data_IF_868982492771
#
_entry.id   IF_868982492771
#
_cell.length_a   1.000
_cell.length_b   1.000
_cell.length_c   1.000
_cell.angle_alpha   90.00
_cell.angle_beta   90.00
_cell.angle_gamma   90.00
#
_symmetry.space_group_name_H-M   'P 1'
#
loop_
_entity.id
_entity.type
_entity.pdbx_description
1 polymer ?
#
# COMPACT_ATOMS: atom_id res chain seq x y z
N UNK A 1 -11.15 14.42 4.75
CA UNK A 1 -11.48 13.21 4.01
C UNK A 1 -12.76 13.39 3.50
N UNK A 2 -13.01 13.05 2.17
CA UNK A 2 -14.19 12.80 1.23
C UNK A 2 -14.30 12.12 0.74
N UNK A 3 -15.42 10.98 0.70
CA UNK A 3 -15.97 10.09 -0.12
C UNK A 3 -16.18 10.63 -1.41
N UNK A 4 -16.00 9.70 -2.43
CA UNK A 4 -15.98 9.90 -3.91
C UNK A 4 -17.62 8.69 -3.94
N UNK A 5 -18.35 9.26 -4.60
CA UNK A 5 -19.50 8.11 -5.10
C UNK A 5 -19.28 8.06 -6.79
N UNK A 6 -19.67 6.67 -6.69
CA UNK A 6 -19.66 6.10 -8.60
C UNK A 6 -18.43 6.36 -9.08
N UNK A 7 -17.05 5.70 -8.05
CA UNK A 7 -15.56 6.07 -9.00
C UNK A 7 -15.30 5.22 -10.07
N UNK A 8 -14.93 6.01 -11.15
CA UNK A 8 -14.82 4.61 -11.93
C UNK A 8 -13.24 4.40 -12.10
N UNK A 9 -13.34 3.20 -11.72
CA UNK A 9 -11.77 1.71 -11.15
C UNK A 9 -11.02 1.83 -12.47
N UNK A 10 -11.64 2.62 -13.72
CA UNK A 10 -10.64 1.80 -14.68
C UNK A 10 -9.30 1.90 -14.93
N UNK A 11 -8.84 3.24 -14.17
CA UNK A 11 -7.73 3.83 -14.44
C UNK A 11 -7.10 3.11 -13.01
N UNK A 12 -7.63 2.30 -12.25
CA UNK A 12 -6.96 1.96 -11.53
C UNK A 12 -6.95 0.61 -10.91
N UNK A 13 -6.56 -0.11 -11.98
CA UNK A 13 -6.60 -1.63 -12.34
C UNK A 13 -5.62 -1.71 -13.40
N UNK A 14 -4.40 -2.73 -13.30
CA UNK A 14 -3.79 -2.95 -14.49
C UNK A 14 -3.82 -3.45 -15.93
N UNK A 15 -5.05 -3.74 -15.76
CA UNK A 15 -6.13 -4.96 -16.86
C UNK A 15 -7.16 -3.34 -17.97
N UNK A 16 -6.93 -2.52 -17.14
CA UNK A 16 -8.42 -1.04 -17.40
C UNK A 16 -9.61 -1.33 -17.57
N UNK A 17 -10.06 -3.03 -16.64
CA UNK A 17 -11.70 -2.94 -16.27
C UNK A 17 -12.46 -2.19 -15.79
N UNK A 18 -13.38 -2.26 -16.70
CA UNK A 18 -14.48 -1.02 -16.77
C UNK A 18 -15.42 -1.69 -15.49
N UNK A 19 -14.97 -0.67 -14.37
CA UNK A 19 -16.06 -1.25 -13.36
C UNK A 19 -16.32 0.57 -12.46
N UNK A 20 -17.25 0.01 -11.00
CA UNK A 20 -17.13 1.61 -10.43
C UNK A 20 -16.76 1.26 -8.90
N UNK A 21 -16.33 1.82 -8.14
CA UNK A 21 -16.96 2.18 -6.33
C UNK A 21 -18.02 2.63 -6.03
N UNK A 22 -18.58 2.09 -5.46
CA UNK A 22 -19.66 2.77 -5.30
C UNK A 22 -19.33 3.71 -4.12
N UNK A 23 -18.79 3.92 -3.55
CA UNK A 23 -17.64 4.50 -2.63
C UNK A 23 -16.62 4.20 -2.32
N UNK A 24 -15.60 5.34 -2.83
CA UNK A 24 -14.25 5.03 -2.81
C UNK A 24 -13.62 6.13 -1.87
N UNK A 25 -12.36 6.09 -0.72
CA UNK A 25 -12.41 7.22 0.09
C UNK A 25 -10.31 6.77 -0.52
N UNK A 26 -9.88 7.99 0.00
CA UNK A 26 -8.58 8.03 -0.23
C UNK A 26 -7.68 7.97 0.67
N UNK A 27 -6.85 6.90 1.38
CA UNK A 27 -5.94 6.84 2.16
C UNK A 27 -4.95 7.76 2.15
N UNK A 28 -4.45 8.73 2.81
CA UNK A 28 -3.11 9.44 2.39
C UNK A 28 -2.34 9.76 3.56
N UNK A 29 -2.95 8.79 5.14
CA UNK A 29 -2.23 8.93 6.48
C UNK A 29 -2.59 7.92 7.17
N UNK A 30 -2.76 7.66 8.57
CA UNK A 30 -3.04 6.71 8.87
C UNK A 30 -4.39 7.51 9.59
N UNK A 31 -4.09 9.01 9.78
CA UNK A 31 -5.25 9.73 10.49
C UNK A 31 -6.36 9.37 9.34
N UNK A 32 -6.46 9.49 8.06
CA UNK A 32 -7.68 8.52 7.40
C UNK A 32 -8.60 7.91 7.72
N UNK A 33 -6.86 6.66 7.83
CA UNK A 33 -7.70 4.92 8.05
C UNK A 33 -8.66 5.41 9.22
N UNK A 34 -8.10 5.72 10.22
CA UNK A 34 -8.96 6.26 11.90
C UNK A 34 -9.77 6.88 11.71
N UNK A 35 -10.26 7.86 10.77
CA UNK A 35 -11.56 8.68 10.39
C UNK A 35 -12.17 7.51 10.05
N UNK A 36 -12.44 7.02 9.07
CA UNK A 36 -12.75 6.00 8.27
C UNK A 36 -13.47 5.07 9.21
N UNK A 37 -12.20 4.65 10.64
CA UNK A 37 -13.02 3.39 11.34
C UNK A 37 -13.59 3.98 12.17
N UNK A 38 -13.35 5.32 12.96
CA UNK A 38 -14.28 6.20 13.64
C UNK A 38 -15.26 6.49 13.70
N UNK A 39 -15.68 6.73 12.18
CA UNK A 39 -17.26 7.07 11.60
C UNK A 39 -18.47 5.67 11.20
N UNK A 40 -19.09 5.72 12.22
CA UNK A 40 -19.99 4.27 12.34
C UNK A 40 -20.39 3.88 10.84
N UNK A 41 -21.31 4.69 10.08
CA UNK A 41 -21.75 4.22 8.77
C UNK A 41 -20.60 3.76 7.61
N UNK A 42 -19.56 4.25 7.80
CA UNK A 42 -17.88 3.59 7.42
C UNK A 42 -18.01 2.66 8.02
N UNK A 43 -17.38 2.28 9.30
CA UNK A 43 -17.26 1.19 10.21
C UNK A 43 -17.85 0.34 9.99
N UNK A 44 -19.18 0.25 10.08
CA UNK A 44 -19.96 -0.82 9.31
C UNK A 44 -20.20 -1.76 8.39
N UNK A 45 -19.42 -0.89 7.28
CA UNK A 45 -19.59 -1.44 6.27
C UNK A 45 -18.39 -2.49 5.46
N UNK A 46 -18.64 -3.50 4.79
CA UNK A 46 -17.29 -4.06 4.16
C UNK A 46 -16.26 -2.91 3.71
N UNK A 47 -15.23 -3.40 3.57
CA UNK A 47 -14.14 -2.67 3.45
C UNK A 47 -13.50 -3.73 2.06
N UNK A 48 -12.38 -2.82 1.19
CA UNK A 48 -11.42 -2.88 0.45
C UNK A 48 -10.76 -2.42 -0.36
N UNK A 49 -9.39 -3.24 -0.06
CA UNK A 49 -7.94 -1.97 0.10
C UNK A 49 -7.86 -2.35 -1.49
N UNK A 50 -7.48 -0.91 -1.69
CA UNK A 50 -7.15 -0.95 -2.95
C UNK A 50 -5.56 -0.41 -3.30
N UNK A 51 -4.20 -1.05 -3.31
CA UNK A 51 -3.50 -0.40 -3.60
C UNK A 51 -3.20 0.08 -4.76
N UNK A 52 -2.16 -0.62 -6.16
CA UNK A 52 -1.88 -0.13 -7.31
C UNK A 52 -2.77 -1.06 -8.13
N UNK A 53 -3.45 -1.79 -7.81
CA UNK A 53 -4.27 -2.56 -8.66
C UNK A 53 -3.85 -3.62 -9.68
N UNK A 54 -2.56 -4.25 -9.40
CA UNK A 54 -1.95 -4.98 -10.54
C UNK A 54 -2.00 -6.49 -9.89
N UNK A 55 -2.64 -6.92 -8.86
CA UNK A 55 -3.04 -8.40 -8.49
C UNK A 55 -4.43 -8.58 -8.22
N UNK A 56 -5.63 -7.80 -9.28
CA UNK A 56 -6.96 -7.80 -8.55
C UNK A 56 -7.78 -8.41 -10.70
N UNK A 57 -8.68 -8.47 -10.54
CA UNK A 57 -9.59 -9.11 -11.43
C UNK A 57 -10.80 -8.16 -10.95
N UNK A 58 -11.43 -7.28 -11.69
CA UNK A 58 -12.97 -6.45 -11.19
C UNK A 58 -13.75 -7.19 -12.43
N UNK A 59 -14.65 -8.23 -11.26
CA UNK A 59 -15.58 -8.79 -11.91
C UNK A 59 -16.79 -8.09 -12.24
N UNK A 60 -17.09 -6.84 -11.67
CA UNK A 60 -18.06 -5.87 -11.69
C UNK A 60 -18.14 -4.42 -11.08
N UNK A 61 -18.80 -4.00 -10.66
CA UNK A 61 -18.87 -2.97 -9.75
C UNK A 61 -18.61 -3.11 -8.16
N UNK A 62 -17.92 -2.39 -7.87
CA UNK A 62 -17.38 -2.82 -6.21
C UNK A 62 -18.41 -2.19 -5.25
N UNK A 63 -19.43 -2.90 -4.36
CA UNK A 63 -20.17 -2.45 -3.61
C UNK A 63 -19.55 -2.24 -1.69
N UNK A 64 -18.35 -2.85 -1.82
CA UNK A 64 -17.69 -2.33 -0.29
C UNK A 64 -16.90 -1.14 -0.52
N UNK A 65 -17.09 -0.05 0.65
CA UNK A 65 -16.17 0.87 0.50
C UNK A 65 -15.02 0.81 0.12
N UNK A 66 -14.60 1.28 -1.06
CA UNK A 66 -13.07 1.03 -1.64
C UNK A 66 -12.21 2.36 -0.64
N UNK A 67 -10.86 1.42 -0.03
CA UNK A 67 -10.07 2.61 0.11
C UNK A 67 -8.46 2.63 -0.76
N UNK A 68 -8.79 3.26 -1.02
CA UNK A 68 -7.34 3.52 -2.07
C UNK A 68 -6.10 4.36 -1.69
N UNK A 69 -4.99 3.09 -0.82
CA UNK A 69 -4.22 3.98 -0.41
C UNK A 69 -3.12 4.52 -1.17
N UNK A 70 -2.83 5.28 -0.64
CA UNK A 70 -2.04 6.81 -1.53
C UNK A 70 -1.46 7.40 -0.75
N UNK A 71 -0.38 6.41 0.58
CA UNK A 71 -0.18 7.21 1.55
C UNK A 71 1.29 7.43 1.14
N UNK A 72 1.49 8.64 0.96
CA UNK A 72 3.29 9.40 -0.18
C UNK A 72 4.50 9.35 1.24
N UNK A 73 5.68 9.35 0.67
CA UNK A 73 6.38 9.51 1.35
C UNK A 73 7.46 8.40 1.30
N UNK A 74 9.33 8.99 1.40
CA UNK A 74 10.63 7.97 1.59
C UNK A 74 11.42 8.87 2.19
N UNK A 75 11.79 8.04 3.24
CA UNK A 75 13.19 8.84 3.91
C UNK A 75 14.08 7.76 4.52
N UNK A 76 15.47 8.16 4.69
CA UNK A 76 16.41 7.49 5.13
C UNK A 76 16.09 7.54 7.08
N UNK A 77 16.14 6.37 7.89
CA UNK A 77 15.63 6.40 8.91
C UNK A 77 16.64 6.12 9.77
N UNK A 78 17.82 5.48 9.47
CA UNK A 78 18.85 5.32 9.69
C UNK A 78 19.81 4.78 9.13
N UNK A 79 21.16 4.64 9.30
CA UNK A 79 22.44 4.12 8.75
C UNK A 79 23.08 3.35 9.90
N UNK A 80 23.82 2.49 9.09
CA UNK A 80 24.46 1.23 10.16
C UNK A 80 25.66 1.06 9.44
N UNK A 81 26.35 0.62 9.97
CA UNK A 81 27.64 -0.51 9.05
C UNK A 81 27.70 -1.61 8.26
N UNK A 82 26.14 -2.32 8.54
CA UNK A 82 25.90 -3.10 7.45
C UNK A 82 24.52 -2.35 6.59
N UNK A 83 24.07 -1.52 7.35
CA UNK A 83 22.79 -1.34 6.03
C UNK A 83 22.17 0.12 6.18
N UNK A 84 21.20 0.19 5.52
CA UNK A 84 20.53 1.36 5.02
C UNK A 84 19.15 1.51 5.46
N UNK A 85 18.42 1.89 6.69
CA UNK A 85 17.27 2.01 7.00
C UNK A 85 16.18 2.48 6.77
N UNK A 86 15.35 2.36 5.77
CA UNK A 86 14.33 3.26 4.80
C UNK A 86 13.22 2.83 5.24
N UNK A 87 12.51 3.74 5.31
CA UNK A 87 10.75 3.93 5.40
C UNK A 87 10.07 4.75 4.51
N UNK A 88 9.01 3.89 3.88
CA UNK A 88 8.16 4.28 2.51
C UNK A 88 6.68 4.16 2.81
N UNK A 89 6.37 5.21 2.24
CA UNK A 89 4.69 5.12 2.61
C UNK A 89 3.61 3.72 1.97
N UNK A 90 3.05 3.46 2.61
CA UNK A 90 2.00 2.54 1.51
C UNK A 90 1.54 2.52 0.22
N UNK A 91 1.48 3.78 -0.37
CA UNK A 91 1.04 4.19 -1.67
C UNK A 91 2.10 4.69 -2.59
N UNK A 92 3.41 4.87 -2.04
CA UNK A 92 4.60 4.35 -2.70
C UNK A 92 4.48 3.66 -4.29
N UNK A 93 4.47 3.59 -5.30
CA UNK A 93 5.06 2.98 -6.46
C UNK A 93 6.55 2.15 -6.41
N UNK A 94 5.69 0.58 -6.01
CA UNK A 94 7.22 -0.10 -5.54
C UNK A 94 8.85 0.23 -6.45
N UNK A 95 8.29 0.33 -7.77
CA UNK A 95 9.36 -0.15 -8.80
C UNK A 95 10.39 1.74 -8.83
N UNK A 96 9.56 2.68 -8.59
CA UNK A 96 9.82 4.08 -8.37
C UNK A 96 10.80 3.87 -6.89
N UNK A 97 10.50 2.98 -5.38
CA UNK A 97 10.95 3.01 -4.68
C UNK A 97 12.41 2.50 -4.64
N UNK A 98 12.27 1.45 -5.51
CA UNK A 98 13.71 0.58 -6.05
C UNK A 98 14.82 1.39 -6.37
N UNK A 99 14.15 2.18 -7.68
CA UNK A 99 14.98 3.25 -8.07
C UNK A 99 15.28 4.31 -7.31
N UNK A 100 14.68 4.72 -5.59
CA UNK A 100 15.10 6.07 -5.47
C UNK A 100 15.96 5.14 -4.60
N UNK A 101 15.99 4.28 -3.83
CA UNK A 101 16.84 3.76 -3.21
C UNK A 101 18.30 3.44 -3.61
N UNK A 102 18.00 2.86 -5.75
CA UNK A 102 19.80 2.86 -6.07
C UNK A 102 20.47 4.18 -6.36
N UNK A 103 19.05 5.58 -6.24
CA UNK A 103 19.28 6.56 -7.03
C UNK A 103 20.36 7.25 -5.55
N UNK A 104 20.14 7.04 -4.19
CA UNK A 104 21.06 7.22 -3.10
C UNK A 104 22.31 6.38 -2.73
N UNK A 105 22.27 5.32 -3.67
CA UNK A 105 23.87 4.01 -3.72
C UNK A 105 23.14 3.27 -2.82
N UNK A 106 22.49 3.21 -2.06
CA UNK A 106 21.86 1.95 -1.51
C UNK A 106 21.16 0.56 -2.22
N UNK A 107 22.08 -0.40 -2.23
CA UNK A 107 21.62 -1.55 -3.08
C UNK A 107 20.85 -2.47 -2.23
N UNK A 108 20.41 -3.98 -2.84
CA UNK A 108 19.85 -4.37 -1.75
C UNK A 108 18.29 -5.09 -2.52
N UNK A 109 17.62 -4.23 -3.11
CA UNK A 109 16.27 -4.14 -3.70
C UNK A 109 15.98 -4.66 -5.19
N UNK A 110 17.59 -4.03 -5.92
CA UNK A 110 17.79 -4.34 -7.18
C UNK A 110 17.07 -5.59 -8.24
N UNK A 111 16.76 -6.47 -7.32
CA UNK A 111 16.60 -7.80 -7.93
C UNK A 111 15.01 -7.76 -7.81
N UNK A 112 14.56 -6.77 -7.14
CA UNK A 112 12.54 -6.64 -7.24
C UNK A 112 12.25 -5.40 -7.72
N UNK A 113 13.48 -5.21 -8.65
CA UNK A 113 12.89 -4.03 -9.52
C UNK A 113 11.84 -4.23 -10.61
N UNK A 114 10.82 -3.44 -11.50
CA UNK A 114 10.06 -3.69 -12.19
C UNK A 114 8.78 -4.71 -11.71
N UNK A 115 8.45 -4.95 -10.35
CA UNK A 115 7.42 -5.95 -10.05
C UNK A 115 6.51 -4.83 -9.98
N UNK A 116 4.86 -5.16 -10.50
CA UNK A 116 4.18 -3.88 -10.39
C UNK A 116 3.51 -4.25 -8.98
N UNK A 117 3.02 -3.02 -8.83
CA UNK A 117 2.28 -2.49 -7.32
C UNK A 117 3.00 -1.59 -6.30
N UNK A 118 2.25 -1.46 -4.92
CA UNK A 118 2.38 -0.47 -3.91
C UNK A 118 3.50 -1.21 -2.95
N UNK A 119 4.52 0.01 -2.29
CA UNK A 119 4.71 -0.39 -1.24
C UNK A 119 4.28 -1.68 -0.30
N UNK A 120 3.13 -0.90 -0.11
CA UNK A 120 2.17 -1.27 1.31
C UNK A 120 1.73 -2.32 0.64
N UNK A 121 1.61 -2.90 -0.55
CA UNK A 121 1.02 -4.09 -1.01
C UNK A 121 1.91 -4.97 -1.18
N UNK A 122 3.56 -4.92 -1.38
CA UNK A 122 4.33 -5.73 -1.24
C UNK A 122 4.36 -6.95 -0.16
N UNK A 123 4.46 -6.93 0.86
CA UNK A 123 4.49 -7.82 2.00
C UNK A 123 2.86 -8.78 1.96
N UNK A 124 1.90 -8.01 1.27
CA UNK A 124 0.95 -9.06 1.82
C UNK A 124 1.06 -10.32 0.64
N UNK A 125 1.70 -10.38 -0.42
CA UNK A 125 2.17 -11.71 -1.11
C UNK A 125 3.50 -11.61 -1.04
N UNK A 126 4.20 -11.71 -0.40
CA UNK A 126 5.77 -11.56 0.16
C UNK A 126 6.66 -11.54 -1.59
N UNK A 127 6.57 -10.63 -1.99
CA UNK A 127 7.20 -10.49 -3.69
C UNK A 127 8.42 -10.88 -3.88
N UNK A 128 8.80 -11.47 -4.77
CA UNK A 128 10.11 -12.39 -5.04
C UNK A 128 10.57 -12.03 -6.56
N UNK A 129 11.68 -12.22 -6.63
CA UNK A 129 12.46 -12.28 -8.17
C UNK A 129 13.76 -12.64 -7.85
N UNK A 130 14.28 -13.38 -8.80
CA UNK A 130 15.63 -13.80 -9.22
C UNK A 130 16.37 -14.35 -7.47
N UNK A 131 15.27 -14.94 -6.93
CA UNK A 131 15.81 -15.57 -5.71
C UNK A 131 16.01 -14.42 -4.44
N UNK A 132 15.69 -13.67 -4.58
CA UNK A 132 15.47 -12.93 -3.50
C UNK A 132 13.79 -12.58 -2.94
N UNK A 133 13.88 -12.40 -1.49
CA UNK A 133 12.12 -12.36 -1.60
C UNK A 133 12.15 -10.92 -0.66
N UNK A 134 11.42 -10.24 -0.62
CA UNK A 134 10.71 -9.14 0.17
C UNK A 134 11.05 -9.18 1.77
N UNK A 135 10.77 -10.46 2.15
CA UNK A 135 10.86 -10.50 3.66
C UNK A 135 12.46 -10.73 4.40
N UNK A 136 13.22 -10.89 3.82
CA UNK A 136 14.46 -10.92 3.46
C UNK A 136 15.78 -9.23 3.86
N UNK A 137 15.15 -8.02 2.77
CA UNK A 137 14.98 -6.60 3.26
C UNK A 137 14.09 -6.36 4.46
N UNK A 138 13.28 -6.67 4.83
CA UNK A 138 11.84 -5.90 5.46
C UNK A 138 12.14 -6.69 7.05
N UNK A 139 12.62 -5.33 7.52
CA UNK A 139 12.88 -4.89 9.03
C UNK A 139 11.39 -5.31 9.80
N UNK A 140 10.52 -4.36 9.77
CA UNK A 140 9.25 -4.07 10.23
C UNK A 140 8.15 -3.34 8.86
N UNK A 141 6.99 -4.01 9.01
CA UNK A 141 5.76 -3.50 8.59
C UNK A 141 5.07 -3.39 9.55
N UNK A 142 4.00 -1.89 9.44
CA UNK A 142 3.08 -1.52 10.28
C UNK A 142 2.05 -1.54 9.73
N UNK A 143 0.95 -2.59 10.00
CA UNK A 143 -0.08 -2.70 9.89
C UNK A 143 -1.64 -1.91 10.25
N UNK A 144 -1.79 -1.47 9.97
CA UNK A 144 -3.56 -0.71 10.48
C UNK A 144 -4.08 -1.66 11.30
N UNK A 145 -4.09 -2.36 12.06
CA UNK A 145 -4.94 -2.82 13.16
C UNK A 145 -6.62 -2.01 13.60
N UNK A 146 -7.27 -1.79 13.53
CA UNK A 146 -8.42 -1.80 14.78
C UNK A 146 -8.67 -2.29 16.42
N UNK A 147 -7.93 -3.16 16.22
CA UNK A 147 -7.76 -3.33 17.68
C UNK A 147 -6.26 -2.69 18.57
N UNK A 148 -6.53 -1.62 19.21
CA UNK A 148 -5.17 -0.78 19.99
C UNK A 148 -4.52 -2.20 20.35
N UNK A 149 -3.24 -1.89 20.12
CA UNK A 149 -1.85 -2.67 20.16
C UNK A 149 -1.87 -2.78 21.46
N UNK A 150 -1.96 -4.19 22.09
CA UNK A 150 -2.29 -4.53 23.72
C UNK A 150 -0.80 -4.16 23.75
N UNK A 151 -0.19 -3.37 24.63
CA UNK A 151 0.67 -2.99 25.68
C UNK A 151 1.26 -4.10 26.31
N UNK A 152 2.05 -4.99 25.60
CA UNK A 152 2.78 -6.08 26.39
C UNK A 152 4.51 -5.23 26.64
N UNK A 153 4.52 -5.13 28.41
CA UNK A 153 5.31 -4.60 28.60
C UNK A 153 6.76 -5.91 28.86
#
# INVERSE_FOLDING_TARGET
>A
MFPEFNFPLQGCNTFGIVAKAQTLIRVRSSDDVRAVLADPALAAQPKFVLGGGSNIVLTGDVKPVVLKVEVPGRRLVAETDKAWIVEAGAGEVWHDFVRWTLAQGWPGLENLALIPGTVGASPVQNIGAYGVELQDPLMHWMPFTSTPASTSR
#
